data_IF_872782783449
#
_entry.id   IF_872782783449
#
_cell.length_a   1.000
_cell.length_b   1.000
_cell.length_c   1.000
_cell.angle_alpha   90.00
_cell.angle_beta   90.00
_cell.angle_gamma   90.00
#
_symmetry.space_group_name_H-M   'P 1'
#
loop_
_entity.id
_entity.type
_entity.pdbx_description
1 polymer ?
#
# COMPACT_ATOMS: atom_id res chain seq x y z
N UNK A 1 -1.36 -21.71 -6.95
CA UNK A 1 -1.69 -20.64 -5.73
C UNK A 1 -0.09 -20.32 -6.01
N UNK A 2 0.10 -18.76 -6.75
CA UNK A 2 1.25 -18.29 -6.01
C UNK A 2 1.42 -18.05 -4.68
N UNK A 3 3.15 -18.48 -4.74
CA UNK A 3 3.72 -18.21 -2.93
C UNK A 3 3.97 -16.83 -3.42
N UNK A 4 3.23 -15.84 -2.75
CA UNK A 4 2.95 -14.46 -2.40
C UNK A 4 3.93 -14.36 -1.48
N UNK A 5 5.31 -13.61 -1.42
CA UNK A 5 6.61 -13.26 -0.44
C UNK A 5 6.49 -12.17 0.41
N UNK A 6 5.46 -12.37 2.10
CA UNK A 6 5.56 -11.22 2.56
C UNK A 6 6.72 -11.23 3.28
N UNK A 7 6.97 -9.45 3.54
CA UNK A 7 7.87 -9.02 4.25
C UNK A 7 7.62 -8.13 5.69
N UNK A 8 8.11 -7.56 6.25
CA UNK A 8 7.68 -6.46 7.39
C UNK A 8 7.61 -4.78 7.35
N UNK A 9 7.01 -4.46 7.60
CA UNK A 9 7.10 -2.60 7.65
C UNK A 9 8.56 -1.93 8.11
N UNK A 10 8.99 -2.93 8.89
CA UNK A 10 10.25 -2.40 9.41
C UNK A 10 11.65 -2.98 7.94
N UNK A 11 11.40 -3.76 7.20
CA UNK A 11 12.19 -4.28 6.07
C UNK A 11 11.80 -3.20 4.83
N UNK A 12 11.05 -2.79 4.63
CA UNK A 12 10.09 -1.90 3.91
C UNK A 12 10.73 0.04 4.77
N UNK A 13 11.01 0.03 5.52
CA UNK A 13 11.51 1.33 5.60
C UNK A 13 13.03 0.94 5.85
N UNK A 14 13.57 0.39 6.20
CA UNK A 14 15.08 -0.03 5.70
C UNK A 14 15.17 0.11 4.29
N UNK A 15 14.87 0.11 3.29
CA UNK A 15 14.99 -0.23 1.85
C UNK A 15 14.36 0.99 1.34
N UNK A 16 13.38 1.71 2.15
CA UNK A 16 12.94 3.70 1.03
C UNK A 16 13.60 4.59 2.40
N UNK A 17 14.48 4.35 3.50
CA UNK A 17 14.86 5.41 4.05
C UNK A 17 16.01 5.97 3.25
N UNK A 18 16.36 7.29 3.58
CA UNK A 18 17.60 8.04 2.62
C UNK A 18 17.41 8.07 1.70
N UNK A 19 16.44 7.53 0.57
CA UNK A 19 16.13 7.77 -1.18
C UNK A 19 15.11 8.76 -1.29
N UNK A 20 15.83 9.88 -2.29
CA UNK A 20 14.62 10.82 -2.41
C UNK A 20 13.50 9.75 -3.63
N UNK A 21 12.52 10.77 -3.63
CA UNK A 21 11.48 10.39 -5.17
C UNK A 21 11.94 11.04 -6.02
N UNK A 22 11.86 10.49 -7.15
CA UNK A 22 12.05 11.01 -8.95
C UNK A 22 10.73 10.89 -9.56
N UNK A 23 10.07 10.23 -9.31
CA UNK A 23 8.88 9.99 -10.24
C UNK A 23 7.73 9.53 -9.61
N UNK A 24 6.69 9.38 -10.13
CA UNK A 24 4.77 9.14 -9.57
C UNK A 24 3.97 8.58 -10.69
N UNK A 25 3.23 7.72 -10.26
CA UNK A 25 2.06 7.64 -11.06
C UNK A 25 1.12 7.27 -9.83
N UNK A 26 -0.08 7.04 -10.41
CA UNK A 26 -1.30 7.22 -9.83
C UNK A 26 -0.80 5.90 -8.59
N UNK A 27 -0.28 4.61 -9.06
CA UNK A 27 -0.34 3.16 -8.48
C UNK A 27 1.58 2.93 -8.20
N UNK A 28 2.23 3.81 -8.95
CA UNK A 28 3.96 3.75 -8.70
C UNK A 28 4.23 4.79 -8.14
N UNK A 29 5.35 4.65 -7.33
CA UNK A 29 6.61 5.70 -6.89
C UNK A 29 8.31 5.07 -7.16
N UNK A 30 8.66 6.03 -7.88
CA UNK A 30 9.90 5.48 -8.53
C UNK A 30 11.35 6.20 -7.38
N UNK A 31 11.78 5.74 -6.59
CA UNK A 31 13.12 6.37 -6.36
C UNK A 31 14.74 6.85 -6.64
N UNK A 32 15.63 7.54 -6.62
CA UNK A 32 16.40 7.99 -7.35
C UNK A 32 17.63 6.40 -7.40
N UNK A 33 17.70 5.17 -7.20
CA UNK A 33 17.80 4.72 -7.24
C UNK A 33 17.44 3.08 -8.03
N UNK A 34 16.01 3.79 -8.96
CA UNK A 34 15.18 3.16 -9.52
C UNK A 34 14.30 2.22 -8.88
N UNK A 35 14.42 1.78 -7.32
CA UNK A 35 13.72 1.11 -6.99
C UNK A 35 12.28 1.65 -7.05
N UNK A 36 11.24 1.00 -8.00
CA UNK A 36 9.82 1.06 -7.83
C UNK A 36 9.24 0.28 -6.34
N UNK A 37 8.26 1.13 -5.87
CA UNK A 37 7.28 1.06 -4.85
C UNK A 37 6.16 0.71 -5.64
N UNK A 38 5.01 -0.24 -5.76
CA UNK A 38 3.47 -0.24 -6.30
C UNK A 38 3.01 -0.63 -5.68
N UNK A 39 1.68 -0.03 -5.65
CA UNK A 39 0.40 -0.57 -4.75
C UNK A 39 -0.53 -1.69 -5.58
N UNK A 40 -0.42 -2.96 -5.07
CA UNK A 40 -1.13 -4.04 -5.78
C UNK A 40 -1.62 -4.98 -4.76
N UNK A 41 -2.73 -5.22 -5.62
CA UNK A 41 -4.14 -6.62 -4.83
C UNK A 41 -2.62 -7.83 -5.16
N UNK A 42 -2.48 -8.44 -3.97
CA UNK A 42 -1.72 -9.28 -3.50
C UNK A 42 -2.36 -10.66 -3.24
N UNK A 43 -3.30 -11.11 -3.17
CA UNK A 43 -3.99 -11.97 -3.14
C UNK A 43 -5.39 -11.48 -2.98
N UNK A 44 -6.58 -12.32 -3.59
CA UNK A 44 -7.83 -12.43 -3.98
C UNK A 44 -8.28 -13.35 -4.32
N UNK A 45 -9.78 -13.64 -3.40
CA UNK A 45 -10.46 -15.13 -3.57
C UNK A 45 -11.75 -14.34 -4.80
N UNK A 46 -12.50 -15.04 -5.96
CA UNK A 46 -12.96 -14.41 -6.73
C UNK A 46 -13.92 -13.46 -7.14
N UNK A 47 -14.77 -12.91 -6.35
CA UNK A 47 -15.34 -11.26 -6.96
C UNK A 47 -14.40 -10.71 -6.09
N UNK A 48 -13.48 -10.61 -5.27
CA UNK A 48 -12.79 -10.14 -3.98
C UNK A 48 -12.27 -9.28 -5.07
N UNK A 49 -11.32 -7.96 -4.57
CA UNK A 49 -10.55 -7.16 -5.27
C UNK A 49 -9.60 -6.14 -4.27
N UNK A 50 -8.36 -6.07 -4.40
CA UNK A 50 -8.00 -4.97 -3.95
C UNK A 50 -7.04 -3.77 -4.93
N UNK A 51 -6.38 -2.83 -3.99
CA UNK A 51 -6.05 -1.73 -5.19
C UNK A 51 -5.82 -0.08 -4.19
N UNK A 52 -5.44 0.83 -5.05
CA UNK A 52 -5.10 1.65 -4.33
C UNK A 52 -4.32 2.94 -4.70
N UNK A 53 -4.00 3.93 -4.51
CA UNK A 53 -3.70 5.03 -5.01
C UNK A 53 -2.51 6.16 -4.34
N UNK A 54 -1.32 6.47 -4.93
CA UNK A 54 -0.79 7.40 -4.12
C UNK A 54 -1.28 8.64 -4.26
N UNK A 55 -1.17 9.71 -3.05
CA UNK A 55 -1.64 10.55 -3.17
C UNK A 55 -0.74 12.14 -2.37
N UNK A 56 -0.27 13.04 -3.17
CA UNK A 56 0.06 13.95 -1.67
C UNK A 56 1.79 13.99 -2.49
N UNK A 57 2.32 13.71 -3.23
CA UNK A 57 3.49 13.16 -3.77
C UNK A 57 4.47 14.48 -4.05
N UNK A 58 5.28 14.56 -3.02
CA UNK A 58 6.10 15.34 -3.57
C UNK A 58 7.59 14.92 -4.11
N UNK A 59 7.70 15.64 -5.58
CA UNK A 59 9.00 14.94 -5.96
C UNK A 59 10.91 15.56 -4.82
N UNK A 60 11.50 15.50 -5.57
CA UNK A 60 12.85 15.35 -4.94
C UNK A 60 13.23 15.73 -3.42
N UNK A 61 11.93 14.96 -2.47
CA UNK A 61 11.86 14.50 -1.44
C UNK A 61 12.77 13.61 -1.09
N UNK A 62 13.53 13.71 -0.06
CA UNK A 62 14.16 12.31 0.43
C UNK A 62 13.04 11.92 1.86
N UNK A 63 13.61 10.59 1.67
CA UNK A 63 12.31 9.89 2.39
C UNK A 63 13.34 9.61 3.89
N UNK A 64 12.73 10.37 4.85
CA UNK A 64 13.36 10.15 6.43
C UNK A 64 12.60 9.49 7.05
N UNK A 65 10.97 8.59 7.37
CA UNK A 65 10.49 8.00 8.10
C UNK A 65 9.68 7.35 6.84
N UNK A 66 8.57 6.36 7.75
CA UNK A 66 7.73 5.98 6.92
C UNK A 66 6.49 5.37 8.04
N UNK A 67 5.69 5.28 7.87
CA UNK A 67 4.35 5.15 9.07
C UNK A 67 3.84 3.75 9.06
N UNK A 68 3.94 2.89 10.06
CA UNK A 68 2.81 1.88 9.96
C UNK A 68 1.73 1.57 9.18
N UNK A 69 0.98 0.95 9.02
CA UNK A 69 -0.31 0.40 8.22
C UNK A 69 -1.14 1.17 9.04
N UNK A 70 -1.75 1.99 8.89
CA UNK A 70 -3.04 2.85 9.69
C UNK A 70 -4.53 2.27 8.92
N UNK A 71 -5.02 1.48 9.55
CA UNK A 71 -7.05 1.18 9.47
C UNK A 71 -7.41 2.47 9.28
N UNK A 72 -7.84 2.59 8.50
CA UNK A 72 -8.76 4.49 8.08
C UNK A 72 -10.37 3.92 8.64
N UNK A 73 -10.84 3.35 7.80
CA UNK A 73 -12.38 2.71 8.19
C UNK A 73 -12.63 1.32 7.29
N UNK A 74 -13.40 0.73 7.75
CA UNK A 74 -14.51 0.01 7.16
C UNK A 74 -15.49 0.17 6.84
N UNK A 75 -16.36 0.05 5.35
CA UNK A 75 -17.83 0.58 4.70
C UNK A 75 -18.08 -0.91 4.43
N UNK A 76 -19.43 -1.48 5.36
CA UNK A 76 -20.00 -2.25 5.00
C UNK A 76 -21.27 -2.22 4.13
N UNK A 77 -22.01 -2.94 2.91
CA UNK A 77 -23.02 -2.26 2.72
C UNK A 77 -24.38 -3.43 2.72
N UNK A 78 -25.34 -2.99 2.88
CA UNK A 78 -26.82 -3.07 3.10
C UNK A 78 -26.65 -5.48 2.62
N UNK A 79 -26.01 -5.27 1.69
CA UNK A 79 -25.80 -6.80 1.08
C UNK A 79 -25.03 -7.66 1.71
N UNK A 80 -24.31 -6.83 2.15
CA UNK A 80 -22.93 -7.72 3.51
C UNK A 80 -21.80 -7.38 2.84
N UNK A 81 -21.07 -7.12 2.03
CA UNK A 81 -19.93 -6.96 1.33
C UNK A 81 -19.02 -5.26 2.09
N UNK A 82 -17.92 -5.82 2.46
CA UNK A 82 -17.35 -5.33 3.00
C UNK A 82 -15.84 -4.64 2.60
N UNK A 83 -15.35 -3.23 2.55
CA UNK A 83 -14.78 -2.79 1.99
C UNK A 83 -13.64 -1.99 2.96
N UNK A 84 -12.29 -2.22 3.20
CA UNK A 84 -11.54 -2.00 4.25
C UNK A 84 -10.43 -0.50 3.47
N UNK A 85 -10.08 0.09 4.32
CA UNK A 85 -9.25 1.55 4.02
C UNK A 85 -8.28 1.26 5.29
N UNK A 86 -7.03 1.10 4.31
CA UNK A 86 -5.59 1.25 5.11
C UNK A 86 -5.27 2.40 4.56
N UNK A 87 -3.53 3.14 5.16
CA UNK A 87 -2.74 4.01 4.39
C UNK A 87 -1.50 4.27 5.07
N UNK A 88 -0.63 3.94 3.94
CA UNK A 88 0.84 4.72 4.54
C UNK A 88 1.07 5.88 4.19
N UNK A 89 2.08 6.66 4.93
CA UNK A 89 2.38 7.51 4.66
C UNK A 89 4.24 7.81 4.68
N UNK A 90 4.46 8.81 3.78
CA UNK A 90 5.74 8.54 3.84
C UNK A 90 6.08 10.11 4.11
N UNK A 91 7.13 10.29 5.23
CA UNK A 91 7.83 11.84 5.25
C UNK A 91 9.49 12.40 5.02
N UNK A 92 9.50 13.37 4.85
CA UNK A 92 10.66 14.14 4.72
C UNK A 92 10.89 14.97 6.05
N UNK A 93 11.56 15.19 7.03
CA UNK A 93 11.74 15.68 8.00
C UNK A 93 10.38 15.69 8.67
N UNK A 94 9.80 15.01 9.01
CA UNK A 94 8.37 15.07 9.64
C UNK A 94 7.01 15.70 8.86
N UNK A 95 7.57 15.77 7.49
CA UNK A 95 6.38 16.49 7.13
C UNK A 95 5.89 15.31 5.92
N UNK A 96 4.49 14.92 5.76
CA UNK A 96 4.12 14.03 4.35
C UNK A 96 4.89 14.76 2.97
N UNK A 97 5.06 13.65 2.52
CA UNK A 97 5.48 14.08 1.36
C UNK A 97 5.47 12.59 -0.08
N UNK A 98 4.60 12.05 0.71
CA UNK A 98 3.74 10.82 -0.20
C UNK A 98 2.67 9.44 1.25
N UNK A 99 1.50 9.66 0.39
CA UNK A 99 0.51 8.88 1.17
C UNK A 99 0.03 7.88 0.07
N UNK A 100 -0.16 6.64 0.52
CA UNK A 100 -0.52 5.62 0.02
C UNK A 100 -1.63 4.97 0.55
N UNK A 101 -2.63 4.96 -0.30
CA UNK A 101 -3.96 4.72 0.47
C UNK A 101 -4.93 3.48 -0.17
N UNK A 102 -5.30 2.39 0.20
CA UNK A 102 -5.22 1.30 -0.23
C UNK A 102 -6.41 0.49 0.59
N UNK A 103 -7.00 0.05 -0.58
CA UNK A 103 -8.31 -0.63 0.11
C UNK A 103 -8.24 -1.95 -0.36
N UNK A 104 -9.35 -2.64 0.19
CA UNK A 104 -9.56 -4.26 0.00
C UNK A 104 -11.42 -4.36 0.28
N UNK A 105 -11.38 -5.27 -0.59
CA UNK A 105 -13.15 -5.53 -0.63
C UNK A 105 -13.25 -7.22 -0.32
N UNK A 106 -14.26 -7.38 0.30
CA UNK A 106 -14.33 -9.20 0.21
C UNK A 106 -15.58 -9.59 -0.98
N UNK A 107 -15.92 -8.78 -1.48
CA UNK A 107 -16.32 -9.53 -2.64
C UNK A 107 -18.02 -10.05 -2.56
N UNK A 108 -18.21 -10.47 -1.00
CA UNK A 108 -19.50 -11.12 -0.62
C UNK A 108 -19.44 -11.19 0.48
N UNK A 109 -20.08 -10.32 1.80
CA UNK A 109 -20.33 -10.96 2.68
C UNK A 109 -19.29 -11.55 3.53
N UNK A 110 -17.95 -11.17 3.63
CA UNK A 110 -16.93 -11.46 4.43
C UNK A 110 -16.40 -13.08 3.64
N UNK A 111 -17.11 -13.62 2.50
CA UNK A 111 -16.98 -15.17 2.29
C UNK A 111 -15.47 -14.99 1.96
N UNK A 112 -15.14 -13.71 1.10
CA UNK A 112 -14.11 -13.89 -0.17
C UNK A 112 -13.14 -13.07 0.67
N UNK A 113 -11.90 -13.05 0.44
CA UNK A 113 -10.49 -12.51 0.98
C UNK A 113 -9.94 -11.54 0.04
N UNK A 114 -9.44 -10.33 0.30
CA UNK A 114 -8.53 -9.55 -0.74
C UNK A 114 -7.61 -8.77 0.07
N UNK A 115 -5.98 -8.66 -0.30
CA UNK A 115 -5.27 -7.96 0.32
C UNK A 115 -4.52 -7.32 -0.71
N UNK A 116 -4.33 -5.76 0.00
CA UNK A 116 -3.81 -4.89 -0.28
C UNK A 116 -2.64 -4.82 -0.11
N UNK A 117 -1.16 -4.67 -0.72
CA UNK A 117 0.11 -4.36 -0.54
C UNK A 117 0.62 -3.19 -1.19
N UNK A 118 1.76 -2.91 -0.13
CA UNK A 118 2.66 -2.35 -1.12
C UNK A 118 3.62 -3.00 -1.51
N UNK A 119 4.64 -2.63 -2.86
CA UNK A 119 5.25 -4.20 -3.39
C UNK A 119 6.61 -3.39 -3.72
N UNK A 120 7.75 -4.13 -3.47
CA UNK A 120 8.95 -3.72 -4.27
C UNK A 120 9.81 -5.21 -4.43
N UNK A 121 10.19 -5.00 -5.53
CA UNK A 121 11.19 -6.03 -5.84
C UNK A 121 10.46 -7.56 -5.97
N UNK A 122 8.91 -7.88 -6.16
CA UNK A 122 8.15 -8.43 -5.62
C UNK A 122 8.05 -9.21 -4.64
N UNK A 123 8.20 -8.30 -3.36
CA UNK A 123 8.06 -8.46 -1.99
C UNK A 123 7.25 -7.64 -1.33
N UNK A 124 5.80 -8.44 -1.22
CA UNK A 124 4.89 -7.77 -0.47
C UNK A 124 4.78 -7.45 0.77
N UNK A 125 4.23 -6.06 1.12
CA UNK A 125 4.28 -5.14 2.70
C UNK A 125 2.75 -5.05 3.08
N UNK A 126 2.12 -5.72 3.37
CA UNK A 126 0.59 -6.01 3.71
C UNK A 126 0.29 -4.58 4.26
N UNK A 127 -0.89 -3.71 3.40
CA UNK A 127 -1.03 -2.44 4.19
C UNK A 127 -2.98 -2.76 4.70
N UNK A 128 -3.78 -3.71 3.96
CA UNK A 128 -4.88 -3.48 4.52
C UNK A 128 -5.38 -5.01 3.89
N UNK A 129 -6.22 -5.63 4.48
CA UNK A 129 -7.33 -6.23 3.75
C UNK A 129 -8.81 -6.83 4.24
N UNK A 130 -9.59 -7.22 3.66
CA UNK A 130 -11.13 -7.45 3.36
C UNK A 130 -11.61 -8.57 4.22
#
# INVERSE_FOLDING_TARGET
MYDVKYDTFDKLREQLLYKRITAWTKDKLTLEDFTEITIECSEQDCCAWAGGEFTDVELDAVITEVSDPHSVRKDTTSWGETTAYGTVTIFHNNNPVATANCNADDGNCGYYYSVCSLVINDVHYKVVSA
#
